data_IF_144166022096
#
_entry.id   IF_144166022096
#
_cell.length_a   1.000
_cell.length_b   1.000
_cell.length_c   1.000
_cell.angle_alpha   90.00
_cell.angle_beta   90.00
_cell.angle_gamma   90.00
#
_symmetry.space_group_name_H-M   'P 1'
#
loop_
_entity.id
_entity.type
_entity.pdbx_description
1 polymer ?
#
# COMPACT_ATOMS: atom_id res chain seq x y z
N UNK A 1 -14.36 -31.58 -10.28
CA UNK A 1 -15.06 -30.11 -10.64
C UNK A 1 -14.62 -30.04 -11.89
N UNK A 2 -16.26 -29.81 -12.66
CA UNK A 2 -15.88 -28.98 -14.17
C UNK A 2 -15.40 -27.55 -13.97
N UNK A 3 -14.42 -27.01 -14.92
CA UNK A 3 -14.07 -25.52 -15.19
C UNK A 3 -15.04 -24.75 -15.53
N UNK A 4 -15.95 -25.21 -16.52
CA UNK A 4 -17.17 -24.43 -16.50
C UNK A 4 -18.40 -24.44 -15.68
N UNK A 5 -18.35 -25.23 -14.44
CA UNK A 5 -18.88 -24.95 -13.60
C UNK A 5 -18.27 -23.99 -12.10
N UNK A 6 -17.05 -23.49 -12.12
CA UNK A 6 -15.98 -22.66 -12.05
C UNK A 6 -16.54 -21.14 -12.21
N UNK A 7 -16.86 -21.61 -13.50
CA UNK A 7 -16.71 -19.78 -14.40
C UNK A 7 -18.14 -19.51 -14.09
N UNK A 8 -19.08 -20.45 -14.50
CA UNK A 8 -20.65 -20.26 -13.98
C UNK A 8 -20.63 -19.55 -12.63
N UNK A 9 -20.09 -20.08 -11.76
CA UNK A 9 -20.30 -20.26 -10.08
C UNK A 9 -19.82 -18.80 -9.50
N UNK A 10 -18.59 -18.05 -10.43
CA UNK A 10 -17.80 -16.86 -10.01
C UNK A 10 -19.04 -15.75 -10.95
N UNK A 11 -19.53 -15.86 -12.30
CA UNK A 11 -20.29 -15.67 -12.83
C UNK A 11 -21.08 -15.04 -11.85
N UNK A 12 -21.68 -15.96 -11.48
CA UNK A 12 -23.04 -15.75 -9.77
C UNK A 12 -22.81 -15.22 -8.91
N UNK A 13 -21.72 -14.81 -8.41
CA UNK A 13 -21.17 -13.94 -7.67
C UNK A 13 -20.99 -12.35 -7.98
N UNK A 14 -21.40 -12.30 -9.25
CA UNK A 14 -21.60 -10.83 -9.13
C UNK A 14 -22.39 -9.99 -8.59
N UNK A 15 -23.72 -9.90 -7.87
CA UNK A 15 -24.39 -9.76 -6.98
C UNK A 15 -23.34 -9.53 -5.45
N UNK A 16 -22.47 -10.14 -4.85
CA UNK A 16 -21.37 -9.97 -3.70
C UNK A 16 -20.57 -9.34 -4.15
N UNK A 17 -20.05 -9.50 -5.73
CA UNK A 17 -18.47 -8.78 -5.46
C UNK A 17 -18.72 -7.50 -6.26
N UNK A 18 -19.93 -7.06 -6.74
CA UNK A 18 -19.86 -5.83 -7.29
C UNK A 18 -20.90 -4.83 -6.18
N UNK A 19 -22.09 -5.92 -5.10
CA UNK A 19 -22.50 -5.26 -4.46
C UNK A 19 -22.12 -5.07 -2.76
N UNK A 20 -21.32 -6.25 -2.52
CA UNK A 20 -21.23 -5.89 -1.35
C UNK A 20 -19.32 -6.28 -0.88
N UNK A 21 -18.63 -6.83 -2.00
CA UNK A 21 -17.60 -6.57 -1.23
C UNK A 21 -17.09 -4.87 -1.46
N UNK A 22 -17.52 -4.03 -2.11
CA UNK A 22 -16.60 -2.63 -1.37
C UNK A 22 -17.06 -1.90 -0.51
N UNK A 23 -18.22 -2.26 0.03
CA UNK A 23 -18.55 -1.99 1.52
C UNK A 23 -17.70 -2.46 2.61
N UNK A 24 -17.37 -3.97 2.15
CA UNK A 24 -17.17 -4.43 3.41
C UNK A 24 -15.24 -4.88 3.56
N UNK A 25 -14.51 -4.73 2.45
CA UNK A 25 -13.36 -3.84 2.28
C UNK A 25 -13.24 -2.73 2.82
N UNK A 26 -14.18 -1.71 2.58
CA UNK A 26 -13.40 -0.01 3.42
C UNK A 26 -13.60 -0.19 4.85
N UNK A 27 -12.38 0.65 5.40
CA UNK A 27 -12.56 0.76 6.66
C UNK A 27 -11.63 -0.88 6.85
N UNK A 28 -11.26 -1.63 6.18
CA UNK A 28 -10.17 -2.54 6.51
C UNK A 28 -9.02 -2.11 6.88
N UNK A 29 -8.29 -2.50 8.41
CA UNK A 29 -7.16 -1.51 8.89
C UNK A 29 -6.09 -2.56 7.93
N UNK A 30 -4.81 -1.78 7.60
CA UNK A 30 -3.60 -2.61 6.95
C UNK A 30 -2.68 -2.12 8.28
N UNK A 31 -1.86 -3.53 8.19
CA UNK A 31 -0.56 -3.55 9.24
C UNK A 31 -0.02 -2.13 8.68
N UNK A 32 0.57 -1.88 10.02
CA UNK A 32 1.50 -0.83 10.22
C UNK A 32 2.72 -1.48 9.48
N UNK A 33 3.83 -0.01 9.02
CA UNK A 33 4.94 -0.76 8.01
C UNK A 33 5.98 0.16 8.65
N UNK A 34 7.20 -0.12 8.72
CA UNK A 34 8.00 0.71 8.61
C UNK A 34 9.07 -0.04 7.91
N UNK A 35 9.85 1.74 7.40
CA UNK A 35 10.78 1.23 5.92
C UNK A 35 12.34 2.28 6.70
N UNK A 36 13.00 1.76 5.99
CA UNK A 36 14.36 2.86 5.70
C UNK A 36 14.37 3.58 4.61
N UNK A 37 14.09 4.54 4.81
CA UNK A 37 14.59 5.61 3.96
C UNK A 37 15.70 5.96 3.07
N UNK A 38 16.91 5.51 3.88
CA UNK A 38 17.64 5.97 3.53
C UNK A 38 18.26 7.74 4.36
N UNK A 39 19.00 8.81 3.75
CA UNK A 39 18.97 9.90 3.69
C UNK A 39 17.96 10.87 3.20
N UNK A 40 16.90 11.43 3.58
CA UNK A 40 15.58 12.46 3.03
C UNK A 40 16.19 13.80 3.34
N UNK A 41 17.79 14.15 3.85
CA UNK A 41 17.47 15.76 4.00
C UNK A 41 17.04 16.01 4.99
N UNK A 42 16.28 15.58 5.87
CA UNK A 42 15.34 16.48 6.88
C UNK A 42 16.12 16.75 7.71
N UNK A 43 17.47 16.33 7.87
CA UNK A 43 18.61 17.20 8.73
C UNK A 43 18.64 18.85 8.59
N UNK A 44 18.72 19.14 6.53
CA UNK A 44 18.49 20.62 6.26
C UNK A 44 17.92 21.39 7.04
N UNK A 45 16.61 21.07 7.54
CA UNK A 45 15.75 21.73 8.36
C UNK A 45 16.58 22.85 9.60
N UNK A 46 17.60 21.98 10.11
CA UNK A 46 18.26 22.65 11.46
C UNK A 46 19.36 24.02 10.79
N UNK A 47 19.60 23.54 9.49
CA UNK A 47 20.40 24.59 8.61
C UNK A 47 19.60 26.31 8.48
N UNK A 48 20.43 27.27 9.47
CA UNK A 48 20.18 28.36 8.97
C UNK A 48 19.80 28.86 7.30
N UNK A 49 18.59 29.49 6.89
CA UNK A 49 18.57 30.56 5.55
C UNK A 49 19.75 31.16 4.91
N UNK A 50 19.77 32.00 6.64
CA UNK A 50 21.05 33.22 6.12
C UNK A 50 22.28 32.42 6.81
N UNK A 51 22.63 31.19 6.40
CA UNK A 51 23.96 30.53 6.77
C UNK A 51 24.22 31.22 7.93
N UNK A 52 25.08 30.16 9.09
CA UNK A 52 25.77 30.37 9.73
C UNK A 52 27.37 30.35 9.42
N UNK A 53 27.73 31.26 9.66
CA UNK A 53 28.91 32.25 8.81
C UNK A 53 30.10 31.33 9.71
N UNK A 54 30.24 30.03 9.88
CA UNK A 54 31.27 29.30 10.52
C UNK A 54 31.36 27.82 10.40
N UNK A 55 31.52 27.58 8.93
CA UNK A 55 31.54 25.90 8.84
C UNK A 55 31.06 24.94 9.33
N UNK A 56 29.89 24.82 10.16
CA UNK A 56 29.38 24.00 10.93
C UNK A 56 27.77 23.70 9.86
N UNK A 57 28.10 22.52 9.77
CA UNK A 57 26.18 22.02 8.58
C UNK A 57 25.34 20.94 9.94
N UNK A 58 24.83 20.48 9.61
CA UNK A 58 23.59 19.88 9.57
C UNK A 58 23.40 18.95 8.71
N UNK A 59 23.82 17.69 8.80
CA UNK A 59 23.48 16.20 7.98
C UNK A 59 23.31 14.99 8.25
N UNK A 60 23.09 14.34 7.39
CA UNK A 60 22.30 13.17 8.34
C UNK A 60 23.39 12.35 9.15
N UNK A 61 22.92 11.95 9.66
CA UNK A 61 23.99 11.11 10.88
C UNK A 61 23.49 9.25 11.11
N UNK A 62 22.65 9.18 9.60
CA UNK A 62 21.96 7.69 9.66
C UNK A 62 20.83 7.78 8.71
N UNK A 63 20.38 6.77 8.67
CA UNK A 63 19.17 6.62 7.53
C UNK A 63 18.02 6.96 8.22
N UNK A 64 17.05 7.47 7.51
CA UNK A 64 15.71 7.72 8.14
C UNK A 64 14.86 7.16 8.24
N UNK A 65 13.81 6.43 9.21
CA UNK A 65 13.01 5.54 9.19
C UNK A 65 11.71 6.22 8.85
N UNK A 66 11.12 5.95 7.98
CA UNK A 66 9.48 6.03 7.87
C UNK A 66 8.56 5.03 8.17
N UNK A 67 7.55 4.96 9.22
CA UNK A 67 6.56 4.09 9.47
C UNK A 67 5.13 4.61 9.02
N UNK A 68 4.69 3.78 8.44
CA UNK A 68 3.79 3.99 7.85
C UNK A 68 2.37 3.64 8.84
N UNK A 69 1.05 3.90 9.22
CA UNK A 69 0.12 3.69 10.28
C UNK A 69 -1.45 4.24 10.30
N UNK A 70 -2.30 3.72 10.99
CA UNK A 70 -3.79 3.56 10.40
C UNK A 70 -3.83 3.67 9.49
N UNK A 71 -3.06 2.82 8.71
CA UNK A 71 -3.88 2.70 6.95
C UNK A 71 -4.99 1.93 7.03
N UNK A 72 -5.63 2.26 5.97
CA UNK A 72 -7.63 2.04 5.86
C UNK A 72 -7.51 1.82 4.40
N UNK A 73 -8.45 0.90 3.66
CA UNK A 73 -8.83 0.77 2.65
C UNK A 73 -10.15 2.16 2.63
N UNK A 74 -9.88 3.28 2.08
CA UNK A 74 -11.11 4.35 2.19
C UNK A 74 -12.04 4.07 1.12
N UNK A 75 -11.65 3.53 0.22
CA UNK A 75 -12.60 3.76 -1.29
C UNK A 75 -12.32 2.47 -2.25
N UNK A 76 -12.77 1.52 -2.26
CA UNK A 76 -12.83 0.59 -3.20
C UNK A 76 -14.49 0.85 -4.20
N UNK A 77 -14.39 1.02 -5.21
CA UNK A 77 -15.19 1.75 -6.43
C UNK A 77 -15.16 1.10 -8.18
N UNK A 78 -16.48 1.31 -8.59
CA UNK A 78 -16.58 0.86 -9.62
C UNK A 78 -15.90 -0.67 -10.25
N UNK A 79 -16.35 -1.22 -9.21
CA UNK A 79 -16.62 -2.93 -9.27
C UNK A 79 -17.19 -3.71 -10.05
N UNK A 80 -16.44 -4.47 -10.60
CA UNK A 80 -16.77 -5.27 -12.24
C UNK A 80 -16.25 -6.26 -11.96
N UNK A 81 -17.41 -7.27 -11.65
CA UNK A 81 -16.41 -8.93 -11.74
C UNK A 81 -16.59 -8.97 -13.78
N UNK A 82 -15.27 -9.91 -13.75
CA UNK A 82 -14.64 -10.58 -15.10
C UNK A 82 -14.98 -12.10 -15.16
N UNK A 83 -14.95 -12.29 -16.33
CA UNK A 83 -15.31 -13.62 -16.35
C UNK A 83 -13.72 -14.56 -15.87
N UNK A 84 -13.95 -15.92 -15.49
CA UNK A 84 -12.82 -16.47 -14.38
C UNK A 84 -12.40 -17.06 -15.79
N UNK A 85 -10.65 -16.80 -15.37
CA UNK A 85 -9.83 -17.97 -16.46
C UNK A 85 -9.17 -19.09 -15.42
N UNK A 86 -8.95 -20.18 -16.50
CA UNK A 86 -7.91 -20.84 -15.96
C UNK A 86 -6.58 -20.97 -15.73
N UNK A 87 -5.54 -20.32 -15.29
CA UNK A 87 -4.09 -20.64 -15.68
C UNK A 87 -3.30 -21.47 -15.99
N UNK A 88 -3.68 -22.87 -14.74
CA UNK A 88 -3.63 -24.42 -15.32
C UNK A 88 -5.05 -25.50 -15.03
N UNK A 89 -4.75 -26.46 -15.25
CA UNK A 89 -5.62 -27.72 -14.90
C UNK A 89 -6.27 -27.59 -13.35
N UNK A 90 -5.07 -27.03 -12.60
CA UNK A 90 -5.27 -26.82 -10.67
C UNK A 90 -5.81 -25.53 -10.36
N UNK A 91 -5.58 -24.23 -11.27
CA UNK A 91 -5.22 -23.02 -11.02
C UNK A 91 -6.25 -22.13 -11.50
N UNK A 92 -6.86 -21.22 -10.96
CA UNK A 92 -7.85 -20.52 -11.43
C UNK A 92 -7.70 -18.99 -10.77
N UNK A 93 -7.91 -18.74 -11.92
CA UNK A 93 -7.92 -16.49 -11.87
C UNK A 93 -9.56 -16.29 -11.52
N UNK A 94 -9.77 -15.47 -10.90
CA UNK A 94 -11.22 -15.36 -10.25
C UNK A 94 -11.30 -13.24 -10.16
N UNK A 95 -11.13 -12.74 -11.72
CA UNK A 95 -10.97 -11.50 -11.91
C UNK A 95 -11.99 -10.43 -11.88
N UNK A 96 -11.72 -9.22 -11.07
CA UNK A 96 -12.56 -8.23 -11.32
C UNK A 96 -11.98 -6.83 -11.62
N UNK A 97 -12.39 -5.94 -12.11
CA UNK A 97 -12.07 -4.46 -11.93
C UNK A 97 -12.35 -3.42 -11.37
N UNK A 98 -12.14 -2.41 -11.29
CA UNK A 98 -12.27 -1.42 -10.56
C UNK A 98 -11.75 -0.04 -10.94
N UNK A 99 -12.76 1.17 -10.73
CA UNK A 99 -12.28 2.63 -10.81
C UNK A 99 -11.18 3.02 -10.16
N UNK A 100 -10.99 2.81 -8.44
CA UNK A 100 -10.70 3.49 -7.90
C UNK A 100 -10.25 2.20 -6.84
N UNK A 101 -9.53 2.26 -6.42
CA UNK A 101 -9.07 1.75 -5.12
C UNK A 101 -8.30 2.62 -4.20
N UNK A 102 -8.02 2.63 -3.10
CA UNK A 102 -7.47 4.30 -2.40
C UNK A 102 -7.66 3.88 -0.69
N UNK A 103 -5.89 3.94 -0.12
CA UNK A 103 -5.82 3.55 0.61
C UNK A 103 -5.11 4.83 1.53
N UNK A 104 -6.04 5.44 2.67
CA UNK A 104 -5.60 6.50 3.52
C UNK A 104 -4.82 5.76 4.93
N UNK A 105 -3.71 6.69 5.10
CA UNK A 105 -3.40 6.81 6.35
C UNK A 105 -2.63 8.10 7.28
N UNK A 106 -1.49 7.97 7.90
CA UNK A 106 -0.64 8.54 8.39
C UNK A 106 0.95 8.37 8.03
N UNK A 107 1.85 9.12 7.75
CA UNK A 107 3.24 8.64 7.94
C UNK A 107 3.45 9.75 9.20
N UNK A 108 4.87 8.86 9.67
CA UNK A 108 5.62 9.27 11.09
C UNK A 108 7.59 9.16 10.21
N UNK A 109 8.07 10.30 10.36
CA UNK A 109 9.74 9.86 9.74
C UNK A 109 10.58 10.37 11.06
N UNK A 110 11.60 9.56 11.54
CA UNK A 110 12.87 9.99 12.14
C UNK A 110 14.28 9.73 11.59
N UNK A 111 14.58 11.09 11.38
CA UNK A 111 16.37 10.79 10.81
C UNK A 111 17.13 11.33 12.07
N UNK A 112 17.87 10.42 12.05
CA UNK A 112 18.94 10.91 12.82
C UNK A 112 20.20 11.80 12.25
N UNK A 113 20.38 12.95 13.30
CA UNK A 113 21.50 14.28 12.37
C UNK A 113 22.45 14.55 13.34
N UNK A 114 23.58 14.89 12.73
CA UNK A 114 24.52 15.45 13.25
C UNK A 114 25.02 17.09 12.98
N UNK A 115 25.48 18.07 13.94
CA UNK A 115 26.31 19.02 13.45
C UNK A 115 27.69 18.62 13.13
N UNK A 116 28.48 18.83 11.72
CA UNK A 116 29.29 18.98 11.44
C UNK A 116 30.38 20.42 11.67
N UNK A 117 30.96 19.84 12.22
CA UNK A 117 32.06 21.43 12.30
C UNK A 117 33.72 21.39 11.77
N UNK A 118 34.05 21.86 11.12
CA UNK A 118 34.94 21.07 9.64
C UNK A 118 35.24 19.60 9.72
N UNK A 119 33.74 19.19 9.37
CA UNK A 119 33.90 17.70 9.08
C UNK A 119 33.87 16.38 10.35
N UNK A 120 34.18 17.41 11.59
CA UNK A 120 34.10 16.54 12.82
C UNK A 120 32.65 16.89 13.24
N UNK A 121 32.07 15.66 13.91
CA UNK A 121 30.57 15.54 14.27
C UNK A 121 31.11 16.35 15.72
N UNK A 122 30.51 17.11 16.02
CA UNK A 122 30.51 18.18 17.55
C UNK A 122 28.92 18.16 17.93
N UNK A 123 27.91 17.82 17.60
CA UNK A 123 26.40 17.70 17.88
C UNK A 123 25.73 16.69 17.06
N UNK A 124 24.59 16.34 18.13
CA UNK A 124 23.66 15.47 17.21
C UNK A 124 22.26 15.68 17.63
N UNK A 125 21.15 15.47 17.05
CA UNK A 125 20.09 15.59 17.33
C UNK A 125 18.71 14.47 16.55
N UNK A 126 17.92 14.58 16.69
CA UNK A 126 16.64 13.65 15.35
C UNK A 126 15.72 14.89 14.64
N UNK A 127 15.57 14.87 13.74
CA UNK A 127 14.53 15.21 12.92
C UNK A 127 13.72 14.41 12.68
N UNK A 128 12.24 15.17 13.15
CA UNK A 128 11.12 14.29 12.75
C UNK A 128 10.26 15.01 12.46
N UNK A 129 9.28 14.21 12.22
CA UNK A 129 7.68 14.76 11.64
C UNK A 129 6.72 13.73 11.03
N UNK A 130 5.62 13.92 10.36
CA UNK A 130 4.88 13.14 10.30
C UNK A 130 3.43 14.14 9.05
N UNK A 131 2.60 13.10 8.68
CA UNK A 131 1.32 13.86 7.94
C UNK A 131 0.70 12.71 7.22
N UNK A 132 0.07 13.15 6.70
CA UNK A 132 -1.12 12.10 5.98
C UNK A 132 -0.78 11.49 4.59
N UNK A 133 -0.82 10.34 4.15
CA UNK A 133 -0.78 9.95 3.10
C UNK A 133 -1.80 9.07 2.35
N UNK A 134 -1.90 9.58 1.24
CA UNK A 134 -3.19 8.68 0.24
C UNK A 134 -2.40 8.38 -0.76
N UNK A 135 -2.51 6.26 -0.79
CA UNK A 135 -2.17 5.57 -2.08
C UNK A 135 -3.36 5.17 -2.91
N UNK A 136 -3.15 5.38 -3.82
CA UNK A 136 -4.75 5.25 -4.75
C UNK A 136 -4.16 4.85 -6.33
N UNK A 137 -4.86 3.07 -6.72
CA UNK A 137 -4.89 2.72 -7.32
C UNK A 137 -6.19 3.03 -8.77
N UNK A 138 -5.77 3.06 -9.81
CA UNK A 138 -6.99 3.93 -11.00
C UNK A 138 -6.91 2.74 -11.92
N UNK A 139 -8.65 2.59 -12.68
CA UNK A 139 -9.21 1.80 -13.62
C UNK A 139 -8.21 0.69 -13.68
N UNK A 140 -8.33 -0.29 -13.31
CA UNK A 140 -7.46 -1.45 -12.72
C UNK A 140 -8.26 -2.98 -12.62
N UNK A 141 -7.69 -3.64 -12.39
CA UNK A 141 -7.97 -5.18 -11.92
C UNK A 141 -7.22 -5.32 -10.74
N UNK A 142 -7.97 -6.60 -9.92
CA UNK A 142 -7.92 -7.60 -8.50
C UNK A 142 -8.30 -9.05 -9.41
N UNK A 143 -7.34 -9.62 -9.04
CA UNK A 143 -7.56 -10.99 -9.01
C UNK A 143 -7.08 -12.15 -8.28
N UNK A 144 -8.27 -12.84 -7.64
CA UNK A 144 -8.18 -14.18 -6.23
C UNK A 144 -7.42 -15.38 -7.16
N UNK A 145 -6.48 -15.49 -6.62
CA UNK A 145 -5.84 -16.35 -7.54
C UNK A 145 -6.47 -17.75 -6.64
N UNK A 146 -7.14 -18.92 -7.11
CA UNK A 146 -7.49 -20.11 -6.17
C UNK A 146 -6.77 -21.29 -6.62
N UNK A 147 -6.50 -22.71 -6.21
CA UNK A 147 -6.58 -23.62 -6.31
C UNK A 147 -7.88 -24.59 -6.15
N UNK A 148 -7.91 -25.39 -7.65
CA UNK A 148 -8.86 -26.60 -7.21
C UNK A 148 -8.70 -27.81 -6.76
N UNK A 149 -9.39 -28.48 -5.97
CA UNK A 149 -9.31 -29.73 -5.19
C UNK A 149 -10.78 -30.27 -5.00
N UNK A 150 -10.78 -30.23 -3.78
CA UNK A 150 -12.36 -30.88 -2.96
C UNK A 150 -13.10 -29.34 -2.97
N UNK A 151 -12.53 -28.59 -3.34
CA UNK A 151 -13.23 -26.72 -2.79
C UNK A 151 -12.13 -25.70 -3.86
N UNK A 152 -12.44 -24.57 -3.58
CA UNK A 152 -11.77 -23.62 -4.30
C UNK A 152 -10.84 -23.09 -2.61
N UNK A 153 -9.58 -23.14 -2.80
CA UNK A 153 -8.83 -22.54 -2.16
C UNK A 153 -8.24 -21.52 -2.17
N UNK A 154 -8.10 -20.26 -1.40
CA UNK A 154 -7.51 -18.88 -1.98
C UNK A 154 -5.70 -19.37 -1.89
N UNK A 155 -5.47 -19.40 -3.39
CA UNK A 155 -3.60 -19.40 -2.99
C UNK A 155 -2.91 -17.70 -2.82
N UNK A 156 -3.73 -16.56 -3.52
CA UNK A 156 -2.95 -15.74 -3.28
C UNK A 156 -3.99 -14.34 -4.22
N UNK A 157 -3.66 -13.33 -4.55
CA UNK A 157 -3.80 -12.32 -4.94
C UNK A 157 -3.10 -11.61 -5.73
N UNK A 158 -3.73 -11.04 -6.91
CA UNK A 158 -2.82 -10.37 -7.85
C UNK A 158 -3.50 -8.64 -8.21
N UNK A 159 -3.02 -7.71 -7.94
CA UNK A 159 -2.89 -6.32 -7.84
C UNK A 159 -2.79 -6.08 -9.13
N UNK A 160 -2.73 -5.57 -9.93
CA UNK A 160 -2.62 -4.90 -10.93
C UNK A 160 -2.68 -3.58 -11.11
N UNK A 161 -1.74 -2.29 -11.97
CA UNK A 161 -1.68 -1.15 -11.93
C UNK A 161 -0.69 -0.54 -11.12
N UNK A 162 0.10 0.65 -11.71
CA UNK A 162 0.63 1.58 -10.48
C UNK A 162 -0.04 2.22 -9.42
N UNK A 163 0.36 2.17 -8.11
CA UNK A 163 -0.11 3.08 -7.39
C UNK A 163 0.36 4.48 -7.52
N UNK A 164 -0.34 5.71 -7.51
CA UNK A 164 -0.37 6.86 -7.37
C UNK A 164 -0.16 7.16 -5.57
N UNK A 165 0.84 7.62 -5.23
CA UNK A 165 0.92 8.10 -3.70
C UNK A 165 1.11 9.85 -3.76
N UNK A 166 0.63 10.23 -2.63
CA UNK A 166 0.37 11.52 -2.24
C UNK A 166 0.53 11.32 -0.92
N UNK A 167 1.23 12.55 -0.23
CA UNK A 167 1.69 12.84 1.01
C UNK A 167 1.48 14.41 1.06
N UNK A 168 0.98 14.85 2.17
CA UNK A 168 0.55 15.79 2.80
C UNK A 168 0.92 16.02 3.96
N UNK A 169 2.22 16.56 4.23
CA UNK A 169 2.78 17.06 5.28
C UNK A 169 2.22 17.75 6.46
N UNK A 170 2.16 17.47 7.61
CA UNK A 170 1.96 18.36 8.80
C UNK A 170 2.15 19.78 8.79
N UNK A 171 1.42 20.86 9.77
CA UNK A 171 1.70 22.13 9.64
C UNK A 171 2.96 22.33 10.22
N UNK A 172 3.93 22.42 9.45
CA UNK A 172 5.06 22.84 10.31
C UNK A 172 6.63 23.44 9.29
N UNK A 173 5.52 23.49 8.48
CA UNK A 173 6.53 24.82 7.02
C UNK A 173 6.76 23.55 5.99
N UNK A 174 6.94 24.40 4.81
CA UNK A 174 7.49 23.24 3.89
C UNK A 174 9.19 23.26 3.65
N UNK A 175 9.88 22.62 4.58
CA UNK A 175 11.66 21.99 4.26
C UNK A 175 11.73 21.81 3.65
N UNK A 176 12.87 21.66 2.32
CA UNK A 176 13.79 20.95 1.33
C UNK A 176 13.36 19.26 1.41
N UNK A 177 13.49 18.80 2.87
CA UNK A 177 13.16 17.58 2.68
C UNK A 177 11.74 16.54 2.75
N UNK A 178 10.63 17.79 1.97
CA UNK A 178 9.39 17.10 1.99
C UNK A 178 9.46 16.77 0.22
N UNK A 179 10.32 17.02 -0.63
CA UNK A 179 10.87 16.53 -1.91
C UNK A 179 11.20 15.17 -1.56
N UNK A 180 12.15 15.47 -0.49
CA UNK A 180 12.59 14.10 -0.39
C UNK A 180 11.59 12.76 -0.48
N UNK A 181 10.84 13.33 0.53
CA UNK A 181 10.01 12.02 0.97
C UNK A 181 8.99 11.62 0.11
N UNK A 182 8.90 12.83 -0.91
CA UNK A 182 7.85 12.55 -2.11
C UNK A 182 8.94 11.72 -3.17
N UNK A 183 10.20 11.98 -3.50
CA UNK A 183 11.05 10.89 -4.22
C UNK A 183 11.04 10.04 -3.67
N UNK A 184 11.39 9.50 -2.48
CA UNK A 184 10.94 8.07 -1.62
C UNK A 184 9.59 7.88 -2.17
N UNK A 185 8.69 8.44 -1.69
CA UNK A 185 7.30 7.20 -2.01
C UNK A 185 7.34 7.31 -3.76
N UNK A 186 7.92 8.13 -4.71
CA UNK A 186 7.82 7.74 -5.83
C UNK A 186 8.81 7.30 -6.44
N UNK A 187 9.75 6.64 -6.25
CA UNK A 187 10.66 5.16 -6.17
C UNK A 187 9.73 4.30 -5.92
N UNK A 188 9.86 3.53 -7.17
CA UNK A 188 9.70 1.86 -7.91
C UNK A 188 9.48 0.89 -6.48
N UNK A 189 10.29 1.16 -5.60
CA UNK A 189 10.31 -0.03 -4.87
C UNK A 189 9.26 0.67 -3.58
N UNK A 190 8.41 1.66 -3.34
CA UNK A 190 7.32 1.82 -2.37
C UNK A 190 6.06 1.75 -2.90
N UNK A 191 5.91 1.64 -4.54
CA UNK A 191 4.92 1.14 -4.95
C UNK A 191 4.41 -0.13 -5.35
N UNK A 192 5.66 -1.11 -5.75
CA UNK A 192 5.73 -2.40 -5.51
C UNK A 192 5.37 -2.94 -4.09
N UNK A 193 5.81 -2.31 -3.01
CA UNK A 193 5.68 -2.69 -1.59
C UNK A 193 4.04 -2.55 -1.16
N UNK A 194 3.54 -1.44 -1.75
CA UNK A 194 2.30 -1.23 -1.02
C UNK A 194 1.33 -2.57 -2.03
N UNK A 195 1.67 -3.11 -3.53
CA UNK A 195 0.89 -3.51 -3.63
C UNK A 195 0.67 -5.30 -2.93
N UNK A 196 2.19 -4.94 -2.68
CA UNK A 196 2.10 -6.47 -1.78
C UNK A 196 1.28 -6.54 -0.05
N UNK A 197 1.66 -5.62 0.25
CA UNK A 197 0.82 -4.89 1.29
C UNK A 197 -0.90 -5.24 1.25
N UNK A 198 -1.38 -4.73 0.16
CA UNK A 198 -2.64 -4.75 -0.26
C UNK A 198 -3.25 -6.08 -0.52
N UNK A 199 -2.36 -6.63 -1.32
CA UNK A 199 -2.12 -8.02 -1.73
C UNK A 199 -2.89 -9.40 -0.46
N UNK A 200 -1.44 -9.55 0.90
CA UNK A 200 -2.27 -9.98 1.91
C UNK A 200 -3.03 -9.11 2.91
N UNK A 201 -3.36 -8.39 2.46
CA UNK A 201 -4.55 -7.55 3.48
C UNK A 201 -5.65 -8.52 2.77
N UNK A 202 -6.24 -8.11 1.57
CA UNK A 202 -6.97 -8.69 0.69
C UNK A 202 -6.80 -10.06 1.00
N UNK A 203 -6.16 -11.27 0.71
CA UNK A 203 -5.95 -12.35 1.29
C UNK A 203 -6.64 -13.00 2.62
N UNK A 204 -6.02 -12.28 3.23
CA UNK A 204 -6.17 -12.45 5.07
C UNK A 204 -7.89 -11.65 5.43
N UNK A 205 -7.87 -10.84 4.92
CA UNK A 205 -9.21 -10.21 5.09
C UNK A 205 -10.35 -11.43 5.64
N UNK A 206 -11.15 -11.02 6.53
CA UNK A 206 -12.63 -12.00 6.45
C UNK A 206 -13.54 -11.97 5.44
N UNK A 207 -13.47 -10.89 4.14
CA UNK A 207 -14.68 -10.88 3.42
C UNK A 207 -13.96 -11.53 2.23
N UNK A 208 -12.77 -12.32 2.51
CA UNK A 208 -12.36 -13.19 1.24
C UNK A 208 -12.15 -14.78 1.57
N UNK A 209 -12.89 -15.06 2.72
CA UNK A 209 -13.19 -16.18 3.41
C UNK A 209 -14.28 -16.30 3.29
N UNK A 210 -15.23 -15.16 3.29
CA UNK A 210 -16.95 -14.94 2.87
C UNK A 210 -16.90 -15.74 1.43
N UNK A 211 -15.81 -14.64 0.47
CA UNK A 211 -16.13 -15.24 -0.49
C UNK A 211 -15.35 -16.76 -1.23
N UNK A 212 -14.83 -17.07 -1.01
CA UNK A 212 -14.31 -18.61 -1.02
C UNK A 212 -15.51 -19.33 -0.55
N UNK A 213 -16.07 -19.15 0.68
CA UNK A 213 -17.19 -19.83 1.39
C UNK A 213 -18.55 -19.87 0.48
N UNK A 214 -18.40 -18.96 0.12
CA UNK A 214 -19.68 -18.74 -1.30
C UNK A 214 -19.88 -19.49 -2.42
N UNK A 215 -18.49 -19.66 -2.75
CA UNK A 215 -18.41 -20.10 -3.97
C UNK A 215 -17.63 -21.56 -3.53
N UNK A 216 -17.34 -22.00 -3.01
CA UNK A 216 -17.52 -23.82 -2.52
C UNK A 216 -19.08 -24.01 -1.91
N UNK A 217 -19.73 -23.04 -1.29
CA UNK A 217 -21.27 -23.41 -1.36
C UNK A 217 -22.13 -23.57 -2.90
N UNK A 218 -22.01 -22.65 -3.80
CA UNK A 218 -22.69 -22.64 -5.11
C UNK A 218 -21.79 -23.65 -5.90
N UNK A 219 -20.15 -24.29 -6.27
CA UNK A 219 -20.12 -25.52 -6.47
C UNK A 219 -20.57 -26.72 -6.00
N UNK A 220 -21.30 -27.19 -4.52
CA UNK A 220 -21.66 -28.08 -3.98
C UNK A 220 -23.06 -28.11 -4.37
N UNK A 221 -23.90 -26.99 -4.66
CA UNK A 221 -25.54 -26.83 -4.82
C UNK A 221 -25.43 -27.66 -6.50
#
# INVERSE_FOLDING_TARGET
MNQQTIIDAWADMKPWVEGTLPGLARGTAIPNQVQDAGDIGACNAFNSPYGEQGGAVWGGDGNAAITLSALTIATLSGVQIQPATFIDATTVRLPFNFSVLEVDGSYGYSQPCALYDMGHKTSHTTANGNGTITQRISNNNLAYIAKVGNGLTLSGLQVGGEPTITVNPGTGGLPGWIVAIGNFFSTFHEADAMKSVVQDVFVGAGFSQTLIGLLNQKLRS
#
